data_IF_606395873089
#
_entry.id   IF_606395873089
#
_cell.length_a   1.000
_cell.length_b   1.000
_cell.length_c   1.000
_cell.angle_alpha   90.00
_cell.angle_beta   90.00
_cell.angle_gamma   90.00
#
_symmetry.space_group_name_H-M   'P 1'
#
loop_
_entity.id
_entity.type
_entity.pdbx_description
1 polymer ?
#
# COMPACT_ATOMS: atom_id res chain seq x y z
N UNK A 1 21.33 -14.24 -55.46
CA UNK A 1 21.17 -15.65 -55.03
C UNK A 1 21.94 -16.36 -54.31
N UNK A 2 21.33 -15.78 -52.95
CA UNK A 2 22.12 -16.29 -51.60
C UNK A 2 20.65 -16.51 -50.51
N UNK A 3 21.34 -17.83 -50.26
CA UNK A 3 20.32 -18.78 -49.24
C UNK A 3 20.34 -18.24 -48.23
N UNK A 4 19.61 -17.78 -46.85
CA UNK A 4 19.87 -17.28 -45.36
C UNK A 4 20.00 -19.04 -45.14
N UNK A 5 21.00 -19.26 -44.03
CA UNK A 5 21.48 -20.21 -43.26
C UNK A 5 20.63 -20.31 -41.78
N UNK A 6 19.82 -20.48 -41.55
CA UNK A 6 19.00 -20.89 -40.17
C UNK A 6 20.36 -21.49 -39.09
N UNK A 7 20.62 -20.99 -38.28
CA UNK A 7 21.20 -21.10 -36.89
C UNK A 7 20.17 -21.01 -35.76
N UNK A 8 19.48 -22.52 -34.85
CA UNK A 8 18.84 -22.78 -33.83
C UNK A 8 19.75 -21.84 -32.95
N UNK A 9 19.53 -20.74 -31.77
CA UNK A 9 19.50 -20.09 -30.88
C UNK A 9 19.71 -21.10 -29.42
N UNK A 10 20.48 -21.28 -28.90
CA UNK A 10 21.19 -22.48 -28.17
C UNK A 10 20.07 -22.40 -26.87
N UNK A 11 20.19 -23.26 -26.58
CA UNK A 11 19.30 -23.65 -25.47
C UNK A 11 20.35 -23.76 -24.21
N UNK A 12 20.02 -22.90 -23.52
CA UNK A 12 20.79 -22.55 -22.17
C UNK A 12 19.80 -22.67 -21.27
N UNK A 13 19.64 -23.78 -20.68
CA UNK A 13 18.28 -24.01 -19.47
C UNK A 13 19.77 -23.86 -18.43
N UNK A 14 19.97 -23.17 -17.61
CA UNK A 14 20.94 -22.67 -16.72
C UNK A 14 20.22 -23.42 -15.01
N UNK A 15 21.16 -24.29 -15.20
CA UNK A 15 21.32 -25.89 -13.92
C UNK A 15 21.30 -24.41 -12.54
N UNK A 16 20.03 -24.10 -12.03
CA UNK A 16 19.69 -23.24 -11.21
C UNK A 16 20.49 -23.73 -9.99
N UNK A 17 21.67 -23.88 -9.40
CA UNK A 17 22.55 -24.11 -8.36
C UNK A 17 21.67 -23.79 -7.26
N UNK A 18 21.95 -24.84 -6.32
CA UNK A 18 20.42 -24.64 -5.04
C UNK A 18 20.76 -23.68 -4.66
N UNK A 19 19.85 -22.64 -4.11
CA UNK A 19 19.75 -21.56 -3.33
C UNK A 19 20.10 -22.34 -1.77
N UNK A 20 21.81 -21.98 -1.34
CA UNK A 20 22.70 -21.96 0.02
C UNK A 20 21.04 -21.23 0.92
N UNK A 21 20.84 -22.19 1.91
CA UNK A 21 19.53 -21.84 2.67
C UNK A 21 20.68 -21.13 3.74
N UNK A 22 19.81 -19.84 4.50
CA UNK A 22 20.51 -19.36 5.30
C UNK A 22 20.12 -19.79 7.02
N UNK A 23 20.80 -19.87 8.03
CA UNK A 23 21.12 -20.78 8.81
C UNK A 23 19.79 -19.83 9.50
N UNK A 24 19.18 -21.12 10.06
CA UNK A 24 18.20 -20.93 10.88
C UNK A 24 18.28 -21.34 12.34
N UNK A 25 18.86 -20.77 13.60
CA UNK A 25 18.54 -21.10 14.63
C UNK A 25 17.52 -21.27 15.51
N UNK A 26 17.29 -22.65 16.18
CA UNK A 26 16.03 -23.14 16.77
C UNK A 26 15.30 -22.08 17.90
N UNK A 27 16.10 -20.99 17.65
CA UNK A 27 15.55 -19.60 18.47
C UNK A 27 14.90 -19.03 17.58
N UNK A 28 15.10 -18.92 16.07
CA UNK A 28 14.78 -18.07 15.02
C UNK A 28 13.58 -19.25 14.64
N UNK A 29 13.08 -20.19 14.70
CA UNK A 29 11.55 -21.12 14.30
C UNK A 29 10.23 -19.74 14.60
N UNK A 30 9.87 -19.68 13.80
CA UNK A 30 8.71 -19.11 14.17
C UNK A 30 7.61 -19.57 15.19
N UNK A 31 6.63 -19.09 15.25
CA UNK A 31 5.87 -19.96 16.66
C UNK A 31 4.84 -20.89 15.92
N UNK A 32 4.57 -21.13 14.68
CA UNK A 32 4.08 -22.49 13.96
C UNK A 32 4.75 -23.23 13.75
N UNK A 33 6.14 -23.31 13.24
CA UNK A 33 7.28 -24.33 13.43
C UNK A 33 7.34 -24.80 14.58
N UNK A 34 7.53 -24.31 15.80
CA UNK A 34 7.55 -24.87 17.14
C UNK A 34 6.79 -25.36 17.80
N UNK A 35 5.42 -25.01 17.85
CA UNK A 35 4.26 -25.85 18.20
C UNK A 35 4.00 -27.04 17.41
N UNK A 36 4.21 -27.29 16.05
CA UNK A 36 4.21 -28.07 15.23
C UNK A 36 5.17 -29.70 15.96
N UNK A 37 6.40 -29.25 16.18
CA UNK A 37 7.65 -29.99 16.84
C UNK A 37 6.90 -30.16 18.12
N UNK A 38 6.73 -29.51 18.24
CA UNK A 38 6.14 -29.88 20.13
C UNK A 38 5.01 -30.82 20.22
N UNK A 39 3.94 -30.83 18.66
CA UNK A 39 2.72 -31.67 18.28
C UNK A 39 3.31 -33.54 18.10
N UNK A 40 4.61 -32.93 17.67
CA UNK A 40 5.49 -34.69 17.21
C UNK A 40 6.27 -35.55 18.42
N UNK A 41 6.29 -34.47 19.77
CA UNK A 41 7.45 -34.85 20.30
C UNK A 41 8.86 -34.24 20.74
N UNK A 42 9.40 -33.16 19.54
CA UNK A 42 10.65 -33.18 19.37
C UNK A 42 10.52 -31.40 19.84
N UNK A 43 10.67 -31.50 21.10
CA UNK A 43 10.84 -30.54 21.95
C UNK A 43 11.98 -30.05 21.88
N UNK A 44 12.69 -28.57 22.18
CA UNK A 44 13.91 -27.90 21.67
C UNK A 44 14.78 -28.91 22.91
N UNK A 45 14.27 -29.58 24.12
CA UNK A 45 14.79 -30.42 25.29
C UNK A 45 15.29 -31.32 24.65
N UNK A 46 14.27 -32.17 23.76
CA UNK A 46 14.21 -33.77 23.08
C UNK A 46 15.20 -33.50 21.69
N UNK A 47 14.97 -32.78 21.21
CA UNK A 47 16.30 -32.59 20.04
C UNK A 47 18.16 -32.52 20.78
N UNK A 48 18.11 -31.13 21.61
CA UNK A 48 19.49 -31.60 22.51
C UNK A 48 19.48 -32.81 23.12
N UNK A 49 18.79 -33.59 23.97
CA UNK A 49 18.68 -35.33 24.02
C UNK A 49 19.40 -36.08 22.71
N UNK A 50 18.59 -35.45 21.72
CA UNK A 50 19.03 -36.76 20.39
C UNK A 50 20.68 -36.06 20.22
N UNK A 51 20.58 -35.11 20.05
CA UNK A 51 22.35 -34.44 19.97
C UNK A 51 22.97 -34.82 20.88
N UNK A 52 22.98 -35.28 21.89
CA UNK A 52 23.80 -36.00 22.91
C UNK A 52 24.02 -37.35 22.81
N UNK A 53 22.75 -38.29 21.92
CA UNK A 53 23.21 -39.70 21.82
C UNK A 53 23.63 -39.59 20.39
N UNK A 54 23.30 -39.14 19.38
CA UNK A 54 24.26 -39.00 18.15
C UNK A 54 25.13 -38.45 18.02
N UNK A 55 25.95 -37.34 18.46
CA UNK A 55 27.05 -36.65 18.67
C UNK A 55 28.50 -37.56 18.65
N UNK A 56 28.22 -38.54 19.82
CA UNK A 56 29.17 -39.78 19.82
C UNK A 56 29.40 -40.45 18.51
N UNK A 57 28.17 -41.14 18.43
CA UNK A 57 27.95 -42.07 16.80
C UNK A 57 28.50 -41.62 15.53
N UNK A 58 28.59 -39.85 15.49
CA UNK A 58 28.78 -39.66 13.76
C UNK A 58 30.71 -39.68 14.27
N UNK A 59 31.10 -39.04 15.35
CA UNK A 59 32.98 -39.44 15.72
C UNK A 59 33.49 -41.09 15.48
N UNK A 60 32.58 -41.70 15.71
CA UNK A 60 32.71 -43.12 15.47
C UNK A 60 32.57 -43.64 13.99
N UNK A 61 31.54 -42.89 13.42
CA UNK A 61 31.14 -43.07 11.71
C UNK A 61 32.52 -42.20 11.41
N UNK A 62 33.13 -41.21 11.36
CA UNK A 62 33.95 -40.68 11.16
C UNK A 62 35.39 -41.29 11.11
N UNK A 63 35.70 -42.18 12.50
CA UNK A 63 36.83 -42.77 12.58
C UNK A 63 36.86 -44.08 12.13
N UNK A 64 35.71 -44.87 12.10
CA UNK A 64 36.12 -46.17 11.39
C UNK A 64 35.28 -46.71 10.38
N UNK A 65 34.66 -45.65 9.84
CA UNK A 65 34.23 -45.61 8.58
C UNK A 65 32.41 -46.25 8.53
N UNK A 66 31.64 -47.17 9.82
CA UNK A 66 30.79 -47.49 9.85
C UNK A 66 30.47 -47.76 11.44
N UNK A 67 28.98 -47.87 11.52
CA UNK A 67 28.63 -48.34 12.60
C UNK A 67 27.82 -49.82 12.92
N UNK A 68 28.06 -50.23 12.03
CA UNK A 68 28.15 -52.21 11.46
C UNK A 68 28.73 -52.44 12.26
N UNK A 69 28.22 -53.90 12.83
CA UNK A 69 28.96 -54.49 14.20
C UNK A 69 29.68 -53.53 15.46
N UNK A 70 29.16 -52.90 15.62
CA UNK A 70 29.52 -51.85 17.03
C UNK A 70 28.84 -52.18 18.21
N UNK A 71 27.45 -52.74 18.04
CA UNK A 71 26.26 -52.66 18.75
C UNK A 71 25.64 -51.19 19.42
N UNK A 72 26.59 -50.39 18.92
CA UNK A 72 26.53 -48.84 19.48
C UNK A 72 25.25 -48.43 19.18
N UNK A 73 24.64 -48.76 17.82
CA UNK A 73 23.07 -48.07 17.26
C UNK A 73 22.02 -48.98 17.85
N UNK A 74 22.03 -50.06 18.44
CA UNK A 74 20.83 -50.64 19.03
C UNK A 74 20.98 -50.05 20.54
N UNK A 75 22.02 -49.53 20.90
CA UNK A 75 22.16 -49.17 22.60
C UNK A 75 21.28 -47.43 22.19
N UNK A 76 22.01 -46.67 21.38
CA UNK A 76 21.41 -45.50 21.01
C UNK A 76 19.64 -45.93 20.74
N UNK A 77 19.75 -46.49 19.80
CA UNK A 77 17.92 -46.78 19.39
C UNK A 77 16.95 -47.11 20.28
N UNK A 78 17.84 -47.81 21.73
CA UNK A 78 17.00 -48.15 23.11
C UNK A 78 17.06 -46.98 23.96
N UNK A 79 18.17 -46.43 24.42
CA UNK A 79 18.24 -45.03 24.67
C UNK A 79 17.02 -43.61 24.48
N UNK A 80 16.83 -43.82 23.16
CA UNK A 80 15.94 -43.06 22.78
C UNK A 80 14.69 -43.75 22.29
N UNK A 81 14.52 -44.77 22.67
CA UNK A 81 13.15 -45.19 22.25
C UNK A 81 12.98 -45.45 20.81
N UNK A 82 13.44 -45.22 19.95
CA UNK A 82 13.47 -45.19 18.02
C UNK A 82 13.93 -46.87 17.84
N UNK A 83 13.68 -46.69 15.98
CA UNK A 83 13.99 -47.92 15.62
C UNK A 83 15.65 -47.11 14.98
N UNK A 84 16.42 -48.24 15.16
CA UNK A 84 17.73 -48.35 14.34
C UNK A 84 18.02 -48.11 12.72
N UNK A 85 16.88 -47.42 12.14
CA UNK A 85 16.61 -46.56 11.14
C UNK A 85 16.84 -45.64 11.12
N UNK A 86 16.00 -45.12 12.33
CA UNK A 86 16.09 -43.77 12.37
C UNK A 86 16.94 -43.01 13.02
N UNK A 87 17.77 -44.04 13.88
CA UNK A 87 19.08 -43.56 14.39
C UNK A 87 20.00 -43.18 12.77
N UNK A 88 20.19 -44.14 11.98
CA UNK A 88 20.93 -43.84 10.86
C UNK A 88 20.80 -43.03 9.86
N UNK A 89 19.47 -42.81 9.63
CA UNK A 89 18.98 -41.17 9.28
C UNK A 89 19.59 -40.06 10.25
N UNK A 90 19.54 -39.91 11.40
CA UNK A 90 19.82 -38.69 12.47
C UNK A 90 21.39 -39.11 12.00
N UNK A 91 22.01 -39.96 12.25
CA UNK A 91 23.73 -39.81 12.13
C UNK A 91 24.36 -39.31 10.45
N UNK A 92 23.50 -39.50 9.60
CA UNK A 92 23.58 -39.53 8.11
C UNK A 92 23.52 -38.00 8.07
N UNK A 93 22.05 -37.25 8.76
CA UNK A 93 22.03 -35.89 8.56
C UNK A 93 22.75 -35.25 9.55
N UNK A 94 23.39 -35.48 10.40
CA UNK A 94 23.97 -34.53 11.47
C UNK A 94 25.93 -34.94 10.75
N UNK A 95 25.72 -36.10 10.18
CA UNK A 95 27.61 -35.83 9.30
C UNK A 95 27.32 -35.17 8.36
N UNK A 96 26.06 -34.76 7.37
CA UNK A 96 25.78 -33.82 6.14
C UNK A 96 25.26 -32.08 6.80
N UNK A 97 24.79 -31.91 7.98
CA UNK A 97 24.80 -31.01 8.96
C UNK A 97 25.17 -30.95 10.20
N UNK A 98 26.20 -30.45 10.78
CA UNK A 98 26.31 -30.89 12.09
C UNK A 98 25.65 -29.56 12.99
N UNK A 99 24.27 -29.50 12.81
CA UNK A 99 23.46 -28.43 13.57
C UNK A 99 22.15 -29.38 14.26
N UNK A 100 21.82 -29.45 15.88
CA UNK A 100 20.81 -30.23 16.14
C UNK A 100 19.31 -30.36 15.33
N UNK A 101 19.54 -29.17 14.09
CA UNK A 101 18.04 -28.99 13.09
C UNK A 101 18.26 -29.69 12.17
N UNK A 102 19.33 -30.06 12.15
CA UNK A 102 19.16 -31.50 10.90
C UNK A 102 18.61 -33.25 11.28
N UNK A 103 18.95 -33.32 12.65
CA UNK A 103 18.08 -34.27 13.64
C UNK A 103 16.23 -33.57 13.75
N UNK A 104 15.98 -33.03 13.43
CA UNK A 104 14.52 -32.67 13.42
C UNK A 104 14.05 -33.08 11.23
N UNK A 105 13.08 -34.13 11.80
CA UNK A 105 13.03 -34.48 10.08
C UNK A 105 12.69 -33.50 8.92
N UNK A 106 12.86 -33.89 8.06
CA UNK A 106 12.84 -33.21 7.01
C UNK A 106 11.85 -33.55 6.88
N UNK A 107 10.42 -32.49 6.53
CA UNK A 107 9.22 -33.16 5.45
C UNK A 107 9.80 -33.87 4.34
N UNK A 108 9.19 -35.06 4.33
CA UNK A 108 8.72 -35.41 2.97
C UNK A 108 8.26 -34.36 2.71
N UNK A 109 8.40 -33.46 1.66
CA UNK A 109 7.73 -32.87 0.58
C UNK A 109 7.92 -33.73 -0.40
N UNK A 110 6.94 -34.40 -1.23
CA UNK A 110 7.13 -34.53 -2.51
C UNK A 110 7.60 -33.73 -3.10
N UNK A 111 8.88 -34.17 -3.94
CA UNK A 111 9.99 -33.20 -5.17
C UNK A 111 8.28 -32.55 -5.98
N UNK A 112 8.61 -31.55 -5.95
CA UNK A 112 8.16 -30.36 -6.87
C UNK A 112 8.21 -30.71 -8.38
N UNK A 113 7.31 -31.71 -8.42
CA UNK A 113 7.07 -32.47 -10.03
C UNK A 113 5.62 -31.21 -10.81
N UNK A 114 5.63 -31.02 -11.47
CA UNK A 114 4.22 -30.43 -11.91
C UNK A 114 4.12 -31.33 -12.26
N UNK A 115 2.37 -31.60 -11.85
CA UNK A 115 1.78 -32.71 -12.39
C UNK A 115 0.59 -32.10 -13.10
N UNK A 116 0.28 -30.83 -13.28
CA UNK A 116 -0.84 -30.63 -14.38
C UNK A 116 -0.33 -30.36 -15.96
N UNK A 117 -1.02 -30.63 -16.74
CA UNK A 117 -0.43 -30.60 -17.89
C UNK A 117 -0.63 -28.85 -18.43
N UNK A 118 0.06 -28.85 -19.55
CA UNK A 118 0.12 -27.60 -20.03
C UNK A 118 -0.99 -26.33 -19.68
N UNK A 119 -2.49 -27.42 -20.26
CA UNK A 119 -3.41 -27.39 -20.74
C UNK A 119 -4.52 -26.41 -19.96
N UNK A 120 -3.99 -27.60 -18.22
CA UNK A 120 -4.77 -27.43 -17.37
C UNK A 120 -3.98 -26.23 -16.57
N UNK A 121 -2.66 -25.98 -16.28
CA UNK A 121 -2.26 -24.45 -16.11
C UNK A 121 -2.59 -23.21 -16.64
N UNK A 122 -3.31 -23.55 -17.49
CA UNK A 122 -3.86 -22.26 -18.53
C UNK A 122 -4.81 -22.22 -17.95
N UNK A 123 -5.73 -23.44 -18.11
CA UNK A 123 -7.06 -23.26 -17.41
C UNK A 123 -7.23 -22.27 -15.99
N UNK A 124 -6.26 -23.10 -15.09
CA UNK A 124 -6.05 -22.78 -13.38
C UNK A 124 -5.64 -21.12 -13.39
N UNK A 125 -4.76 -21.11 -14.22
CA UNK A 125 -4.54 -19.39 -14.33
C UNK A 125 -5.48 -18.61 -14.76
N UNK A 126 -6.24 -18.69 -15.79
CA UNK A 126 -6.87 -18.32 -15.98
C UNK A 126 -8.36 -17.91 -15.23
N UNK A 127 -9.11 -18.60 -14.74
CA UNK A 127 -9.64 -18.71 -13.24
C UNK A 127 -9.14 -17.92 -12.00
N UNK A 128 -7.71 -18.70 -12.02
CA UNK A 128 -7.75 -17.91 -10.64
C UNK A 128 -7.12 -16.46 -10.69
N UNK A 129 -6.64 -15.73 -11.73
CA UNK A 129 -6.13 -14.38 -12.23
C UNK A 129 -7.65 -13.69 -12.27
N UNK A 130 -8.65 -14.20 -12.58
CA UNK A 130 -9.98 -13.69 -13.10
C UNK A 130 -11.11 -14.53 -11.77
N UNK A 131 -10.68 -13.62 -10.65
CA UNK A 131 -12.02 -14.66 -9.56
C UNK A 131 -13.49 -13.84 -9.64
N UNK A 132 -13.28 -12.71 -10.71
CA UNK A 132 -14.76 -12.26 -10.87
C UNK A 132 -14.81 -11.90 -12.31
N UNK A 133 -16.06 -13.26 -12.89
CA UNK A 133 -15.77 -13.24 -14.50
C UNK A 133 -16.95 -12.19 -14.42
N UNK A 134 -16.75 -11.25 -15.78
CA UNK A 134 -18.32 -10.50 -16.06
C UNK A 134 -18.30 -10.77 -17.53
N UNK A 135 -19.82 -11.09 -17.58
CA UNK A 135 -20.35 -12.38 -18.47
C UNK A 135 -21.19 -11.22 -19.29
N UNK A 136 -21.16 -11.32 -20.83
CA UNK A 136 -22.31 -10.64 -21.49
C UNK A 136 -23.18 -11.58 -22.23
N UNK A 137 -24.53 -11.87 -21.49
CA UNK A 137 -25.75 -12.55 -22.03
C UNK A 137 -25.78 -12.44 -23.60
N UNK A 138 -26.10 -13.07 -24.50
CA UNK A 138 -26.47 -12.66 -26.22
C UNK A 138 -27.25 -11.59 -26.02
N UNK A 139 -28.42 -11.33 -24.98
CA UNK A 139 -28.91 -10.40 -25.16
C UNK A 139 -28.60 -9.23 -24.74
N UNK A 140 -27.47 -8.95 -24.25
CA UNK A 140 -26.48 -7.38 -24.26
C UNK A 140 -26.61 -7.23 -22.51
N UNK A 141 -27.68 -8.14 -21.66
CA UNK A 141 -27.47 -7.49 -20.45
C UNK A 141 -25.82 -8.27 -19.40
N UNK A 142 -25.25 -6.90 -18.76
CA UNK A 142 -24.11 -7.66 -18.15
C UNK A 142 -24.61 -8.64 -16.98
N UNK A 143 -23.94 -9.49 -16.75
CA UNK A 143 -23.82 -10.59 -15.48
C UNK A 143 -22.60 -10.80 -14.67
N UNK A 144 -22.89 -11.10 -13.77
CA UNK A 144 -21.55 -10.89 -12.80
C UNK A 144 -21.67 -12.26 -12.30
N UNK A 145 -20.85 -13.10 -12.20
CA UNK A 145 -20.97 -14.29 -11.98
C UNK A 145 -20.15 -14.00 -10.43
N UNK A 146 -20.84 -14.31 -9.11
CA UNK A 146 -20.12 -14.02 -7.97
C UNK A 146 -19.11 -14.56 -7.79
N UNK A 147 -17.80 -14.64 -7.17
CA UNK A 147 -16.96 -14.95 -6.37
C UNK A 147 -16.75 -16.56 -7.06
N UNK A 148 -17.32 -17.26 -7.76
CA UNK A 148 -17.34 -18.53 -8.16
C UNK A 148 -15.69 -19.36 -8.47
N UNK A 149 -15.14 -18.34 -8.91
CA UNK A 149 -13.82 -19.12 -9.27
C UNK A 149 -12.88 -19.74 -7.89
N UNK A 150 -13.14 -20.02 -7.02
CA UNK A 150 -12.57 -20.31 -6.19
C UNK A 150 -11.91 -22.06 -6.62
N UNK A 151 -11.01 -22.71 -6.03
CA UNK A 151 -10.49 -23.81 -5.99
C UNK A 151 -10.90 -25.18 -6.47
N UNK A 152 -12.09 -25.25 -5.79
CA UNK A 152 -13.39 -26.24 -6.17
C UNK A 152 -13.78 -26.05 -7.23
N UNK A 153 -14.29 -24.75 -7.58
CA UNK A 153 -14.71 -24.33 -9.25
C UNK A 153 -13.65 -24.71 -10.25
N UNK A 154 -12.22 -23.91 -10.25
CA UNK A 154 -11.37 -24.65 -11.18
C UNK A 154 -10.82 -25.92 -11.23
N UNK A 155 -10.70 -26.49 -9.91
CA UNK A 155 -11.08 -28.06 -10.26
C UNK A 155 -12.00 -28.67 -11.21
N UNK A 156 -13.03 -28.36 -10.68
CA UNK A 156 -14.37 -28.95 -11.42
C UNK A 156 -14.52 -28.48 -13.04
N UNK A 157 -14.02 -27.66 -13.27
CA UNK A 157 -14.03 -27.14 -14.36
C UNK A 157 -13.07 -28.01 -15.34
N UNK A 158 -11.31 -27.94 -14.89
CA UNK A 158 -10.62 -28.81 -15.13
C UNK A 158 -11.02 -30.11 -15.75
N UNK A 159 -11.39 -31.15 -14.71
CA UNK A 159 -11.98 -32.35 -14.47
C UNK A 159 -13.24 -32.64 -15.72
N UNK A 160 -13.80 -31.09 -16.31
CA UNK A 160 -14.80 -31.26 -17.37
C UNK A 160 -14.32 -31.42 -18.48
N UNK A 161 -13.78 -30.41 -18.55
CA UNK A 161 -12.81 -29.87 -20.28
C UNK A 161 -11.44 -30.74 -20.12
N UNK A 162 -10.57 -30.86 -19.06
CA UNK A 162 -9.07 -31.27 -19.49
C UNK A 162 -8.73 -32.42 -17.91
N UNK A 163 -9.83 -33.69 -17.98
CA UNK A 163 -9.60 -34.55 -16.98
C UNK A 163 -8.37 -35.42 -16.97
N UNK A 164 -7.68 -35.27 -18.21
CA UNK A 164 -6.06 -35.90 -18.05
C UNK A 164 -4.85 -35.05 -17.76
N UNK A 165 -4.26 -34.86 -17.21
CA UNK A 165 -3.79 -36.28 -16.27
C UNK A 165 -4.59 -35.90 -14.78
N UNK A 166 -5.01 -37.03 -14.14
CA UNK A 166 -5.64 -36.60 -13.21
C UNK A 166 -4.85 -36.66 -12.10
N UNK A 167 -5.82 -35.43 -11.13
CA UNK A 167 -4.47 -35.91 -10.13
C UNK A 167 -5.55 -35.21 -8.76
N UNK A 168 -5.13 -34.74 -7.52
CA UNK A 168 -6.30 -34.34 -6.35
C UNK A 168 -6.04 -32.81 -6.52
N UNK A 169 -7.55 -32.15 -6.10
CA UNK A 169 -7.54 -30.60 -5.84
C UNK A 169 -6.48 -30.17 -4.90
N UNK A 170 -5.90 -31.13 -4.09
CA UNK A 170 -4.81 -30.56 -3.13
C UNK A 170 -3.29 -29.95 -4.28
N UNK A 171 -3.15 -30.85 -5.19
CA UNK A 171 -2.34 -30.39 -6.22
C UNK A 171 -2.92 -29.30 -7.17
N UNK A 172 -3.71 -28.18 -7.12
CA UNK A 172 -4.28 -27.22 -7.43
C UNK A 172 -3.94 -26.50 -6.85
N UNK A 173 -4.58 -26.72 -5.35
CA UNK A 173 -4.33 -25.89 -4.48
C UNK A 173 -2.66 -25.12 -4.25
N UNK A 174 -2.11 -26.48 -4.27
CA UNK A 174 -0.09 -25.96 -3.97
C UNK A 174 0.20 -24.97 -5.34
N UNK A 175 -0.45 -25.83 -6.72
CA UNK A 175 -0.13 -25.07 -8.26
C UNK A 175 -0.36 -23.39 -7.73
N UNK A 176 -1.72 -23.24 -7.48
CA UNK A 176 -2.37 -21.81 -7.36
C UNK A 176 -1.26 -20.91 -5.98
N UNK A 177 -0.80 -21.77 -5.05
CA UNK A 177 0.03 -21.43 -3.60
C UNK A 177 1.62 -20.82 -4.59
N UNK A 178 1.92 -21.55 -5.09
CA UNK A 178 3.16 -21.23 -6.25
C UNK A 178 3.11 -20.23 -7.38
N UNK A 179 1.93 -20.27 -8.18
CA UNK A 179 2.01 -19.28 -8.34
C UNK A 179 1.35 -17.84 -7.70
N UNK A 180 1.06 -17.26 -6.98
CA UNK A 180 0.69 -16.41 -6.30
C UNK A 180 2.34 -16.13 -5.26
N UNK A 181 2.64 -17.18 -5.45
CA UNK A 181 4.36 -17.09 -4.55
C UNK A 181 5.39 -16.37 -5.76
N UNK A 182 5.65 -17.15 -6.71
CA UNK A 182 6.44 -17.08 -7.91
C UNK A 182 5.47 -15.51 -8.66
N UNK A 183 4.71 -14.80 -8.66
CA UNK A 183 3.85 -13.63 -8.91
C UNK A 183 2.95 -12.94 -8.40
N UNK A 184 3.28 -12.51 -7.23
CA UNK A 184 2.51 -11.80 -6.48
C UNK A 184 1.80 -10.67 -6.63
N UNK A 185 2.91 -10.11 -7.47
CA UNK A 185 2.49 -8.55 -7.93
C UNK A 185 1.11 -8.82 -9.02
N UNK A 186 1.04 -9.61 -10.04
CA UNK A 186 0.27 -9.96 -10.81
C UNK A 186 -0.84 -10.47 -10.10
N UNK A 187 -0.89 -11.40 -9.44
CA UNK A 187 -2.24 -11.67 -8.25
C UNK A 187 -2.48 -10.65 -7.74
N UNK A 188 -2.02 -10.13 -7.01
CA UNK A 188 -2.48 -8.63 -6.15
C UNK A 188 -2.83 -8.00 -6.85
N UNK A 189 -2.38 -7.30 -8.41
CA UNK A 189 -3.15 -6.58 -9.18
C UNK A 189 -4.37 -7.53 -9.59
N UNK A 190 -4.73 -8.35 -9.99
CA UNK A 190 -6.11 -9.01 -10.43
C UNK A 190 -7.46 -9.05 -9.64
N UNK A 191 -6.52 -9.89 -8.27
CA UNK A 191 -7.43 -10.11 -6.71
C UNK A 191 -8.11 -8.09 -6.42
N UNK A 192 -6.97 -7.49 -6.05
CA UNK A 192 -7.49 -6.37 -5.33
C UNK A 192 -7.10 -5.14 -6.02
N UNK A 193 -7.41 -5.15 -7.40
CA UNK A 193 -7.19 -4.26 -8.31
C UNK A 193 -5.84 -3.33 -8.65
N UNK A 194 -5.82 -2.86 -9.57
CA UNK A 194 -5.14 -1.46 -10.11
C UNK A 194 -4.99 -0.76 -8.90
N UNK A 195 -5.55 -0.18 -7.86
CA UNK A 195 -5.83 0.59 -6.94
C UNK A 195 -5.12 0.10 -5.80
N UNK A 196 -5.02 -0.92 -5.37
CA UNK A 196 -4.27 -1.77 -5.03
C UNK A 196 -2.48 -1.73 -4.69
N UNK A 197 -2.31 -2.40 -5.71
CA UNK A 197 -0.94 -2.26 -6.33
C UNK A 197 -0.31 -0.77 -6.68
N UNK A 198 -1.07 0.36 -6.91
CA UNK A 198 -0.74 1.67 -6.80
C UNK A 198 -0.62 2.07 -5.52
N UNK A 199 -1.40 1.57 -4.76
CA UNK A 199 -1.25 2.64 -3.11
C UNK A 199 -0.37 1.14 -2.19
N UNK A 200 -0.35 0.37 -2.45
CA UNK A 200 0.50 -0.70 -1.01
C UNK A 200 1.86 -1.33 -0.98
N UNK A 201 1.85 -1.59 -2.96
CA UNK A 201 2.78 -2.19 -3.39
C UNK A 201 4.00 -1.28 -3.86
N UNK A 202 3.94 -0.38 -4.87
CA UNK A 202 4.31 0.58 -6.11
C UNK A 202 4.97 1.91 -4.67
N UNK A 203 6.17 1.77 -4.84
CA UNK A 203 7.11 3.02 -4.06
C UNK A 203 6.44 4.49 -4.86
N UNK A 204 6.31 5.28 -4.07
CA UNK A 204 5.15 6.32 -4.32
C UNK A 204 6.48 7.65 -4.06
N UNK A 205 6.63 8.21 -5.43
CA UNK A 205 7.76 9.32 -4.88
C UNK A 205 6.75 10.83 -4.10
N UNK A 206 7.80 10.89 -3.63
CA UNK A 206 7.75 12.05 -2.70
C UNK A 206 7.85 13.23 -3.31
N UNK A 207 6.18 14.15 -2.65
CA UNK A 207 6.18 15.40 -3.86
C UNK A 207 6.68 16.38 -3.07
N UNK A 208 8.41 16.32 -3.47
CA UNK A 208 9.05 17.67 -2.38
C UNK A 208 9.28 18.57 -4.05
N UNK A 209 9.26 19.97 -3.70
CA UNK A 209 10.24 20.94 -3.85
C UNK A 209 11.79 20.85 -3.62
N UNK A 210 12.42 21.41 -4.02
CA UNK A 210 14.33 21.89 -4.50
C UNK A 210 14.42 23.20 -3.39
N UNK A 211 13.78 24.28 -4.02
CA UNK A 211 14.12 25.74 -3.51
C UNK A 211 12.36 26.10 -3.05
N UNK A 212 13.11 27.36 -2.14
CA UNK A 212 11.59 28.29 -2.04
C UNK A 212 11.27 28.81 -3.30
N UNK A 213 9.76 29.27 -3.52
CA UNK A 213 8.81 29.42 -5.11
C UNK A 213 8.85 28.55 -5.72
N UNK A 214 9.64 27.21 -6.04
CA UNK A 214 9.36 26.34 -6.71
C UNK A 214 8.34 26.40 -7.23
N UNK A 215 7.46 26.28 -5.84
CA UNK A 215 5.69 26.00 -6.29
C UNK A 215 5.22 26.32 -4.88
N UNK A 216 3.74 27.25 -5.27
CA UNK A 216 2.86 27.51 -4.42
C UNK A 216 2.26 26.97 -4.56
N UNK A 217 1.44 26.29 -3.42
CA UNK A 217 -0.03 25.43 -2.71
C UNK A 217 -0.86 26.85 -2.42
N UNK A 218 -1.91 26.27 -2.73
CA UNK A 218 -3.38 27.11 -2.58
C UNK A 218 -4.29 26.04 -2.21
N UNK A 219 -4.97 26.28 -1.11
CA UNK A 219 -6.14 25.99 -0.83
C UNK A 219 -7.23 26.79 -0.22
N UNK A 220 -8.15 26.09 -0.31
CA UNK A 220 -9.53 27.26 0.68
C UNK A 220 -10.41 26.28 2.07
N UNK A 221 -10.35 26.99 2.86
CA UNK A 221 -10.93 26.62 4.11
C UNK A 221 -11.63 27.54 5.26
N UNK A 222 -13.11 26.70 4.97
CA UNK A 222 -14.32 27.79 6.34
C UNK A 222 -13.60 27.67 7.30
N UNK A 223 -13.20 28.80 7.94
CA UNK A 223 -12.85 29.11 9.46
C UNK A 223 -14.21 28.84 10.43
N UNK A 224 -13.45 27.98 11.53
CA UNK A 224 -14.54 27.72 12.56
C UNK A 224 -15.44 29.14 13.38
N UNK A 225 -15.66 30.34 12.88
CA UNK A 225 -15.89 31.70 13.55
C UNK A 225 -16.87 32.29 12.54
N UNK A 226 -17.81 33.20 13.44
CA UNK A 226 -19.27 33.41 12.77
C UNK A 226 -18.68 35.35 13.40
N UNK A 227 -18.89 36.01 11.97
CA UNK A 227 -18.87 37.07 12.11
C UNK A 227 -20.17 38.24 11.70
N UNK A 228 -20.29 39.43 11.91
CA UNK A 228 -21.42 40.47 11.33
C UNK A 228 -20.73 40.63 9.89
N UNK A 229 -21.26 40.48 8.64
CA UNK A 229 -21.19 41.42 7.41
C UNK A 229 -22.45 42.26 7.05
N UNK A 230 -22.49 43.25 6.89
CA UNK A 230 -23.31 44.24 6.95
C UNK A 230 -25.43 43.86 7.87
N UNK A 231 -24.74 43.60 8.77
CA UNK A 231 -26.09 42.77 9.65
C UNK A 231 -26.25 41.23 9.40
N UNK A 232 -25.16 40.53 8.30
CA UNK A 232 -25.46 38.92 7.99
C UNK A 232 -24.61 38.58 8.70
N UNK A 233 -24.94 37.65 9.73
CA UNK A 233 -24.01 36.94 10.65
C UNK A 233 -23.49 35.23 9.93
N UNK A 234 -22.27 35.33 9.03
CA UNK A 234 -22.01 34.13 8.40
C UNK A 234 -20.67 33.52 9.03
N UNK A 235 -20.42 32.32 7.97
CA UNK A 235 -18.96 32.13 8.30
C UNK A 235 -18.06 32.65 7.84
N UNK A 236 -16.19 32.93 7.19
CA UNK A 236 -15.46 33.33 6.53
C UNK A 236 -14.87 32.07 6.16
N UNK A 237 -14.26 32.48 5.07
CA UNK A 237 -13.42 31.47 4.05
C UNK A 237 -12.46 31.82 4.31
N UNK A 238 -11.23 31.20 4.61
CA UNK A 238 -9.81 31.39 4.56
C UNK A 238 -9.50 30.94 2.84
N UNK A 239 -9.18 31.92 2.08
CA UNK A 239 -7.92 30.87 0.90
C UNK A 239 -6.79 31.27 1.22
N UNK A 240 -5.83 30.45 1.14
CA UNK A 240 -4.53 30.78 1.81
C UNK A 240 -3.39 30.03 0.39
N UNK A 241 -2.60 30.81 0.67
CA UNK A 241 -1.59 30.79 -0.29
C UNK A 241 -0.18 30.66 0.17
N UNK A 242 0.86 29.67 -0.04
CA UNK A 242 1.77 28.96 0.99
C UNK A 242 2.88 28.51 -0.18
N UNK A 243 4.40 28.69 0.53
CA UNK A 243 5.22 28.59 -0.61
C UNK A 243 5.55 27.08 0.64
N UNK A 244 5.62 25.71 -0.70
CA UNK A 244 5.77 24.64 -0.84
C UNK A 244 6.79 24.45 0.26
N UNK A 245 7.65 25.17 -0.44
CA UNK A 245 8.98 24.60 0.25
C UNK A 245 9.14 24.70 1.82
N UNK A 246 9.37 26.26 2.03
CA UNK A 246 9.50 27.03 3.44
C UNK A 246 8.42 26.99 4.09
N UNK A 247 7.18 26.59 3.88
CA UNK A 247 5.98 26.79 4.26
C UNK A 247 5.10 28.14 5.21
N UNK A 248 6.46 29.23 4.37
CA UNK A 248 5.94 30.24 4.31
C UNK A 248 4.47 31.05 3.65
N UNK A 249 3.58 31.36 4.79
CA UNK A 249 2.29 32.13 4.30
C UNK A 249 2.51 33.03 3.29
N UNK A 250 2.74 33.22 1.65
CA UNK A 250 2.85 33.84 1.06
C UNK A 250 1.71 35.03 0.86
N UNK A 251 0.23 34.62 0.83
CA UNK A 251 -0.51 35.54 0.82
C UNK A 251 -1.91 34.63 1.42
N UNK A 252 -2.93 35.56 1.74
CA UNK A 252 -4.06 35.29 1.95
C UNK A 252 -5.50 35.85 1.23
N UNK A 253 -6.91 35.62 1.37
CA UNK A 253 -7.76 36.38 1.45
C UNK A 253 -8.63 36.04 2.43
N UNK A 254 -9.49 36.22 3.14
CA UNK A 254 -10.42 36.33 3.89
C UNK A 254 -12.11 36.79 2.90
N UNK A 255 -12.84 35.74 2.95
CA UNK A 255 -14.18 35.33 2.49
C UNK A 255 -15.33 35.32 2.44
N UNK A 256 -16.41 36.25 3.44
CA UNK A 256 -17.38 36.23 3.93
C UNK A 256 -18.48 35.47 3.50
N UNK A 257 -18.67 34.43 3.95
CA UNK A 257 -20.08 33.08 3.28
C UNK A 257 -21.35 33.63 2.99
N UNK A 258 -21.55 34.62 2.12
CA UNK A 258 -22.97 35.10 1.77
C UNK A 258 -23.95 33.66 1.37
N UNK A 259 -23.53 33.34 0.65
CA UNK A 259 -24.24 32.10 -0.32
C UNK A 259 -25.22 31.28 1.24
N UNK A 260 -26.35 31.45 0.87
CA UNK A 260 -27.20 29.91 1.68
C UNK A 260 -27.20 28.81 0.72
N UNK A 261 -27.70 27.72 1.49
CA UNK A 261 -28.89 26.55 1.23
C UNK A 261 -30.10 26.47 0.99
N UNK A 262 -30.99 25.69 0.58
CA UNK A 262 -32.26 25.78 1.03
C UNK A 262 -32.59 25.91 2.23
N UNK A 263 -32.15 25.52 3.53
CA UNK A 263 -31.63 25.44 4.58
C UNK A 263 -31.50 26.51 5.58
N UNK A 264 -31.02 27.77 4.96
CA UNK A 264 -30.29 28.76 5.17
C UNK A 264 -28.79 28.67 5.56
N UNK A 265 -28.31 28.03 5.58
CA UNK A 265 -26.67 27.20 5.96
C UNK A 265 -26.08 28.03 4.74
N UNK A 266 -24.61 28.59 5.22
CA UNK A 266 -23.44 28.77 4.08
C UNK A 266 -23.11 27.48 3.11
N UNK A 267 -23.25 27.65 2.06
CA UNK A 267 -22.94 26.54 0.64
C UNK A 267 -21.35 26.44 0.72
N UNK A 268 -20.80 25.14 1.02
CA UNK A 268 -19.56 24.43 0.69
C UNK A 268 -18.68 25.51 0.14
N UNK A 269 -18.48 26.06 -0.85
CA UNK A 269 -17.53 26.79 -2.04
C UNK A 269 -18.37 28.14 -1.63
N UNK A 270 -17.61 29.38 -1.08
CA UNK A 270 -18.20 30.71 -1.14
C UNK A 270 -17.44 31.42 -1.94
N UNK A 271 -16.30 31.27 -2.84
CA UNK A 271 -15.28 32.19 -3.34
C UNK A 271 -15.01 32.06 -4.69
N UNK A 272 -14.26 32.78 -5.43
CA UNK A 272 -15.32 32.46 -7.12
C UNK A 272 -13.75 32.67 -7.90
N UNK A 273 -13.51 32.02 -8.86
CA UNK A 273 -12.34 32.36 -10.05
C UNK A 273 -11.11 33.57 -9.54
N UNK A 274 -12.38 34.43 -9.37
CA UNK A 274 -11.91 36.09 -9.34
C UNK A 274 -11.23 36.72 -7.91
N UNK A 275 -11.36 35.54 -7.18
CA UNK A 275 -10.87 35.62 -5.91
C UNK A 275 -9.38 35.23 -5.62
N UNK A 276 -9.26 34.06 -6.39
CA UNK A 276 -8.08 33.01 -6.70
C UNK A 276 -7.37 33.87 -7.67
N UNK A 277 -7.63 34.56 -8.69
CA UNK A 277 -6.81 35.39 -9.59
C UNK A 277 -6.60 36.63 -8.57
N UNK A 278 -7.30 37.41 -7.84
CA UNK A 278 -6.71 38.23 -7.20
C UNK A 278 -5.88 37.61 -6.06
N UNK A 279 -5.99 36.56 -5.26
CA UNK A 279 -5.10 35.98 -4.40
C UNK A 279 -3.54 36.12 -5.13
N UNK A 280 -3.94 35.48 -6.45
CA UNK A 280 -2.73 35.49 -6.94
C UNK A 280 -1.77 36.36 -7.72
N UNK A 281 -2.52 37.23 -8.19
CA UNK A 281 -1.67 38.11 -8.92
C UNK A 281 -1.42 39.27 -7.73
N UNK A 282 -1.81 40.07 -6.28
CA UNK A 282 -1.33 40.08 -5.14
C UNK A 282 -0.54 39.84 -4.58
N UNK A 283 -0.44 37.97 -4.55
CA UNK A 283 0.56 37.14 -3.83
C UNK A 283 2.02 37.73 -4.59
N UNK A 284 1.73 37.68 -6.37
CA UNK A 284 3.20 38.12 -7.11
C UNK A 284 3.69 39.47 -7.01
N UNK A 285 2.74 40.38 -7.01
CA UNK A 285 2.91 41.68 -6.68
C UNK A 285 4.12 42.07 -5.28
N UNK A 286 3.18 41.57 -4.28
CA UNK A 286 3.31 41.97 -2.54
C UNK A 286 5.04 41.52 -2.30
N UNK A 287 5.27 40.33 -3.04
CA UNK A 287 6.53 39.33 -2.67
C UNK A 287 7.03 39.53 -3.71
N UNK A 288 7.29 40.11 -5.18
CA UNK A 288 7.98 40.64 -6.12
C UNK A 288 8.59 39.22 -6.47
N UNK A 289 8.07 38.03 -6.87
CA UNK A 289 7.97 36.87 -7.31
C UNK A 289 6.82 36.29 -8.00
N UNK A 290 7.73 35.22 -8.90
CA UNK A 290 6.78 34.58 -9.37
C UNK A 290 6.83 33.10 -9.31
N UNK A 291 5.97 32.16 -8.76
CA UNK A 291 5.97 30.74 -8.33
C UNK A 291 6.44 30.08 -10.09
N UNK A 292 7.17 29.15 -10.00
CA UNK A 292 6.94 27.78 -11.55
C UNK A 292 5.80 27.14 -11.53
N UNK A 293 5.47 26.35 -10.64
CA UNK A 293 4.46 25.68 -10.34
C UNK A 293 3.26 26.28 -9.54
N UNK A 294 2.05 25.87 -9.70
CA UNK A 294 0.40 26.37 -8.91
C UNK A 294 0.29 24.80 -8.65
N UNK A 295 -0.21 24.57 -7.02
CA UNK A 295 -0.60 23.46 -6.71
C UNK A 295 -1.92 23.68 -6.29
N UNK A 296 -2.83 22.67 -6.27
CA UNK A 296 -4.19 22.80 -6.20
C UNK A 296 -4.90 21.94 -6.12
N UNK A 297 -6.07 21.41 -5.07
CA UNK A 297 -6.75 20.18 -5.50
C UNK A 297 -7.51 20.91 -6.70
N UNK A 298 -8.34 19.59 -7.27
CA UNK A 298 -9.40 19.70 -8.23
C UNK A 298 -10.95 20.86 -8.42
N UNK A 299 -10.93 21.73 -7.10
CA UNK A 299 -12.13 22.72 -7.15
C UNK A 299 -12.60 23.47 -8.52
N UNK A 300 -13.31 23.61 -9.27
CA UNK A 300 -13.71 24.03 -10.47
C UNK A 300 -13.22 25.63 -10.56
N UNK A 301 -13.31 26.06 -9.61
CA UNK A 301 -13.04 27.64 -9.16
C UNK A 301 -11.62 27.82 -9.41
N UNK A 302 -10.80 26.56 -9.18
CA UNK A 302 -9.34 27.18 -8.98
C UNK A 302 -8.86 27.07 -10.57
N UNK A 303 -9.31 25.24 -10.70
CA UNK A 303 -9.24 25.28 -12.52
C UNK A 303 -8.94 26.19 -13.45
N UNK A 304 -10.36 27.12 -12.94
CA UNK A 304 -10.96 28.07 -13.77
C UNK A 304 -9.85 29.03 -14.33
N UNK A 305 -8.20 29.17 -13.01
CA UNK A 305 -7.19 29.93 -13.42
C UNK A 305 -6.42 29.71 -13.77
N UNK A 306 -6.29 28.58 -14.39
CA UNK A 306 -5.43 28.17 -15.62
C UNK A 306 -5.28 28.67 -17.08
N UNK A 307 -6.62 29.08 -17.45
CA UNK A 307 -6.56 30.94 -18.45
C UNK A 307 -6.39 31.64 -18.26
N UNK A 308 -6.04 31.82 -17.12
CA UNK A 308 -5.62 33.62 -16.99
C UNK A 308 -4.01 33.45 -16.80
N UNK A 309 -3.47 31.95 -16.22
CA UNK A 309 -2.03 32.32 -16.11
C UNK A 309 -1.11 32.53 -16.83
N UNK A 310 -1.66 32.52 -18.38
CA UNK A 310 -0.52 33.47 -19.65
C UNK A 310 -0.87 34.58 -19.43
N UNK A 311 -2.17 35.25 -18.85
CA UNK A 311 -2.10 36.89 -19.20
C UNK A 311 -0.82 37.35 -18.20
N UNK A 312 -0.59 36.45 -16.86
CA UNK A 312 0.12 37.10 -15.64
C UNK A 312 1.68 36.49 -15.92
N UNK A 313 1.80 35.93 -17.26
CA UNK A 313 2.79 35.82 -17.88
C UNK A 313 3.81 36.56 -18.41
N UNK A 314 4.91 37.20 -18.37
CA UNK A 314 5.59 37.98 -19.83
C UNK A 314 5.93 37.13 -20.85
N UNK A 315 6.00 37.87 -22.17
CA UNK A 315 6.54 36.89 -23.20
C UNK A 315 7.94 36.30 -23.19
N UNK A 316 8.49 36.77 -22.58
CA UNK A 316 9.94 35.65 -21.99
C UNK A 316 10.30 35.44 -21.29
N UNK A 317 9.36 34.50 -20.33
CA UNK A 317 9.24 34.02 -19.45
C UNK A 317 8.80 32.70 -19.20
N UNK A 318 8.83 31.67 -18.76
CA UNK A 318 7.90 30.33 -18.37
C UNK A 318 7.03 30.72 -17.74
N UNK A 319 6.03 30.13 -18.64
CA UNK A 319 4.36 30.13 -17.89
C UNK A 319 4.48 29.15 -16.32
N UNK A 320 3.46 29.94 -15.87
CA UNK A 320 3.23 29.16 -14.61
C UNK A 320 2.63 27.58 -14.91
N UNK A 321 3.05 26.80 -14.18
CA UNK A 321 2.58 25.35 -14.39
C UNK A 321 1.27 25.15 -13.17
N UNK A 322 -0.23 24.89 -13.98
CA UNK A 322 -0.60 24.61 -13.06
C UNK A 322 -0.38 22.95 -12.93
N UNK A 323 -0.44 22.32 -11.30
CA UNK A 323 -0.77 20.61 -11.17
C UNK A 323 -1.64 20.25 -10.16
N UNK A 324 -2.43 19.70 -10.79
CA UNK A 324 -3.60 19.18 -10.42
C UNK A 324 -3.35 18.09 -9.27
N UNK A 325 -3.84 17.66 -8.54
CA UNK A 325 -3.32 16.39 -7.55
C UNK A 325 -4.16 15.31 -7.96
N UNK A 326 -3.45 14.44 -8.00
CA UNK A 326 -4.12 12.85 -8.48
C UNK A 326 -4.13 12.46 -7.50
N UNK A 327 -5.46 11.76 -6.94
CA UNK A 327 -5.49 11.06 -5.87
C UNK A 327 -4.82 10.51 -5.53
N UNK A 328 -4.41 10.04 -4.46
CA UNK A 328 -3.17 9.24 -3.77
C UNK A 328 -1.75 9.15 -4.43
N UNK A 329 -1.27 10.27 -5.38
CA UNK A 329 -0.16 10.29 -6.01
C UNK A 329 0.22 11.76 -6.22
N UNK A 330 1.32 12.63 -5.78
CA UNK A 330 2.75 11.71 -5.12
C UNK A 330 2.51 11.78 -3.74
N UNK A 331 2.56 11.35 -2.83
CA UNK A 331 2.68 11.35 -1.39
C UNK A 331 3.53 12.27 -0.66
N UNK A 332 2.92 13.21 0.25
CA UNK A 332 3.65 14.34 0.63
C UNK A 332 2.31 15.73 0.36
N UNK A 333 1.11 14.96 -0.16
CA UNK A 333 0.20 15.71 -0.18
C UNK A 333 -0.27 16.19 1.35
N UNK A 334 -1.07 17.65 1.75
CA UNK A 334 -1.27 17.58 2.93
C UNK A 334 -0.66 18.82 3.97
N UNK A 335 0.52 19.47 3.09
CA UNK A 335 0.85 20.47 4.00
C UNK A 335 0.41 21.84 3.93
N UNK A 336 -0.50 22.48 2.49
CA UNK A 336 -1.35 23.50 3.20
C UNK A 336 -2.69 23.09 4.02
N UNK A 337 -3.21 21.70 3.16
CA UNK A 337 -4.04 21.71 4.68
C UNK A 337 -3.47 21.10 5.94
N UNK A 338 -2.68 20.88 6.56
CA UNK A 338 -2.05 20.90 7.94
C UNK A 338 -2.02 22.19 8.07
N UNK A 339 -1.15 23.43 7.38
CA UNK A 339 -1.37 24.53 7.65
C UNK A 339 -2.85 25.31 8.09
N UNK A 340 -3.80 25.10 7.22
CA UNK A 340 -4.75 25.22 7.51
C UNK A 340 -5.53 24.78 8.38
N UNK A 341 -5.12 23.06 9.00
CA UNK A 341 -5.40 23.04 10.20
C UNK A 341 -4.69 23.40 12.02
N UNK A 342 -3.53 23.95 11.66
CA UNK A 342 -3.59 24.85 12.61
C UNK A 342 -4.10 26.33 12.50
N UNK A 343 -4.39 26.64 11.32
CA UNK A 343 -5.05 28.11 11.77
C UNK A 343 -6.75 27.86 12.48
N UNK A 344 -7.10 26.25 12.44
CA UNK A 344 -8.31 25.88 13.08
C UNK A 344 -8.08 26.35 14.96
N UNK A 345 -6.41 25.65 14.84
CA UNK A 345 -5.83 25.76 16.51
C UNK A 345 -5.73 27.25 17.20
N UNK A 346 -5.57 27.88 16.09
CA UNK A 346 -4.60 29.51 15.95
C UNK A 346 -6.02 30.10 16.63
N UNK A 347 -7.12 30.00 15.92
CA UNK A 347 -8.62 30.68 15.96
C UNK A 347 -9.12 30.11 17.21
N UNK A 348 -8.95 29.32 17.78
CA UNK A 348 -9.81 28.40 18.90
C UNK A 348 -10.03 29.37 20.33
N UNK A 349 -9.77 30.51 20.12
CA UNK A 349 -9.54 31.82 21.74
C UNK A 349 -10.23 32.42 21.04
N UNK A 350 -10.80 32.23 19.86
CA UNK A 350 -11.32 33.31 19.80
C UNK A 350 -13.08 34.04 20.11
N UNK A 351 -13.50 34.54 20.51
CA UNK A 351 -14.45 35.01 21.11
C UNK A 351 -15.93 34.63 20.18
N UNK A 352 -15.56 34.84 19.29
CA UNK A 352 -16.82 34.07 17.83
C UNK A 352 -16.23 32.83 17.38
N UNK A 353 -15.25 31.98 17.80
CA UNK A 353 -15.38 30.62 17.58
C UNK A 353 -15.92 30.03 18.15
N UNK A 354 -17.31 29.36 17.09
CA UNK A 354 -18.89 28.51 17.39
C UNK A 354 -18.83 27.52 16.94
N UNK A 355 -17.71 26.85 15.95
CA UNK A 355 -18.27 25.80 15.55
C UNK A 355 -17.36 24.75 15.84
N UNK A 356 -18.17 23.69 16.18
CA UNK A 356 -17.70 22.09 16.15
C UNK A 356 -17.84 21.75 15.16
N UNK A 357 -19.07 21.71 14.00
CA UNK A 357 -19.17 21.46 12.62
C UNK A 357 -20.15 22.35 12.20
N UNK A 358 -19.80 22.52 10.35
CA UNK A 358 -20.02 23.50 9.70
C UNK A 358 -21.48 23.59 9.49
N UNK A 359 -22.12 22.87 10.06
CA UNK A 359 -23.65 22.81 9.30
C UNK A 359 -24.06 22.86 11.25
N UNK A 360 -23.93 23.22 12.46
CA UNK A 360 -24.68 23.36 13.53
C UNK A 360 -25.64 24.32 13.44
N UNK A 361 -26.49 24.51 13.76
CA UNK A 361 -28.24 25.11 14.01
C UNK A 361 -27.88 25.68 15.04
N UNK A 362 -27.43 25.01 15.99
CA UNK A 362 -27.20 25.55 17.18
C UNK A 362 -26.21 26.52 17.22
N UNK A 363 -24.86 26.13 16.92
CA UNK A 363 -23.96 27.35 16.86
C UNK A 363 -24.27 28.62 16.08
N UNK A 364 -24.99 28.28 15.12
CA UNK A 364 -26.09 29.25 14.15
C UNK A 364 -26.55 30.66 15.54
N UNK A 365 -27.36 30.20 16.34
CA UNK A 365 -28.40 29.97 17.03
C UNK A 365 -27.60 30.86 18.52
N UNK A 366 -26.19 30.31 18.63
CA UNK A 366 -25.72 31.20 19.73
C UNK A 366 -24.71 32.01 19.38
N UNK A 367 -24.43 31.84 18.38
CA UNK A 367 -23.60 33.08 17.53
C UNK A 367 -24.55 34.64 17.49
N UNK A 368 -25.55 34.23 17.25
CA UNK A 368 -26.94 35.35 16.95
C UNK A 368 -26.91 36.05 18.24
N UNK A 369 -26.63 35.22 19.64
CA UNK A 369 -27.23 35.70 20.97
C UNK A 369 -25.88 36.43 21.71
N UNK A 370 -24.90 36.58 20.76
CA UNK A 370 -23.58 37.06 21.09
C UNK A 370 -23.78 38.51 20.79
N UNK A 371 -23.21 40.03 22.38
CA UNK A 371 -24.01 41.04 22.17
C UNK A 371 -22.40 42.13 21.09
N UNK A 372 -21.14 41.03 21.80
CA UNK A 372 -20.27 41.91 20.91
C UNK A 372 -19.47 41.15 19.83
N UNK A 373 -20.46 41.20 18.78
CA UNK A 373 -20.05 40.17 17.69
C UNK A 373 -18.64 40.43 16.67
N UNK A 374 -17.99 40.06 16.27
CA UNK A 374 -16.69 40.48 15.65
C UNK A 374 -17.19 40.83 14.37
N UNK A 375 -17.58 42.32 13.86
CA UNK A 375 -17.75 42.58 12.45
C UNK A 375 -16.29 41.94 11.61
N UNK A 376 -16.58 41.73 10.12
CA UNK A 376 -16.13 41.10 8.88
C UNK A 376 -14.46 41.98 9.07
N UNK A 377 -14.59 43.32 9.09
CA UNK A 377 -13.55 44.41 8.99
C UNK A 377 -12.64 43.90 9.96
N UNK A 378 -13.22 44.06 11.64
CA UNK A 378 -12.58 43.28 12.88
C UNK A 378 -11.82 42.82 12.95
N UNK A 379 -12.56 41.48 12.27
CA UNK A 379 -12.19 40.27 12.39
C UNK A 379 -10.71 40.35 10.96
N UNK A 380 -10.89 40.47 9.81
CA UNK A 380 -9.59 41.06 9.08
C UNK A 380 -8.20 42.10 9.75
N UNK A 381 -8.76 42.88 10.51
CA UNK A 381 -7.57 43.73 11.10
C UNK A 381 -7.63 42.59 12.59
N UNK A 382 -7.98 41.55 12.86
CA UNK A 382 -7.43 40.95 13.75
C UNK A 382 -6.12 40.08 13.38
N UNK A 383 -6.85 39.52 12.22
CA UNK A 383 -6.12 38.30 11.47
C UNK A 383 -4.94 38.53 10.91
N UNK A 384 -4.88 40.35 9.83
CA UNK A 384 -3.50 40.75 9.29
C UNK A 384 -2.80 40.92 10.68
N UNK A 385 -2.62 40.86 11.91
CA UNK A 385 -1.73 41.12 12.77
C UNK A 385 -1.30 40.43 13.47
#
# INVERSE_FOLDING_TARGET
MAQPTDKPEGDSFRRRKPKRRRPLDIDALNKRDKKRLEKRGKTPKRLKEIERVIKPLVEIVKTQGSLRGTGERNKAATALGVSVWTIDNWVDAYLADPRVESLADKQPGREKGRMLSSEQEDIACFFFINPKLNTVYPDGRPDNIPEIANVKYIYAVIQKFCPEPKWTIDTLRRYLNDLKAEHPLVIDRAHKGENYLRNKLLPARKNNVDRPNQRWQMDARPLPIYVNYDGMICTVTLLQMIDDYSWYPVRHRLIPRKIRDEEGLPKGADFTSGDVGILLASAMYYEQIRPEDLYTDNGSQIIAIEEFLEDLTDENETLIRMRNSIPGRPRGRGKIEKFLGLMDELLKDLPANFVGKEKDLAAVGAARRVKNMLSFEEFCTIFDK
#
